data_IF_048277371113
#
_entry.id   IF_048277371113
#
_cell.length_a   1.000
_cell.length_b   1.000
_cell.length_c   1.000
_cell.angle_alpha   90.00
_cell.angle_beta   90.00
_cell.angle_gamma   90.00
#
_symmetry.space_group_name_H-M   'P 1'
#
loop_
_entity.id
_entity.type
_entity.pdbx_description
1 polymer ?
#
# COMPACT_ATOMS: atom_id res chain seq x y z
N UNK A 1 0.97 -27.15 -9.37
CA UNK A 1 1.62 -26.28 -9.05
C UNK A 1 1.27 -25.20 -7.72
N UNK A 2 2.35 -24.78 -7.71
CA UNK A 2 2.33 -24.31 -5.98
C UNK A 2 1.45 -23.03 -6.16
N UNK A 3 0.81 -22.84 -4.95
CA UNK A 3 -0.32 -21.98 -5.43
C UNK A 3 0.70 -20.95 -4.46
N UNK A 4 0.69 -19.25 -5.40
CA UNK A 4 1.33 -18.54 -4.65
C UNK A 4 0.77 -17.76 -3.78
N UNK A 5 0.80 -17.80 -2.25
CA UNK A 5 -0.13 -17.46 -1.17
C UNK A 5 0.23 -16.39 -1.05
N UNK A 6 0.34 -14.92 -1.81
CA UNK A 6 0.96 -14.06 -1.24
C UNK A 6 -0.49 -13.10 -0.66
N UNK A 7 -0.39 -12.76 0.44
CA UNK A 7 -1.46 -11.88 0.73
C UNK A 7 -1.40 -10.63 0.03
N UNK A 8 -2.70 -9.90 0.46
CA UNK A 8 -3.25 -8.69 -0.66
C UNK A 8 -1.92 -7.56 -0.19
N UNK A 9 -1.75 -7.29 0.84
CA UNK A 9 -1.13 -6.61 1.55
C UNK A 9 1.00 -6.77 1.24
N UNK A 10 0.89 -7.69 1.06
CA UNK A 10 2.33 -8.23 0.49
C UNK A 10 2.56 -7.69 -0.72
N UNK A 11 1.41 -7.57 -2.02
CA UNK A 11 1.89 -6.97 -3.18
C UNK A 11 2.38 -5.64 -3.03
N UNK A 12 1.35 -4.93 -1.66
CA UNK A 12 1.68 -3.35 -1.89
C UNK A 12 2.62 -2.95 -1.30
N UNK A 13 3.70 -3.93 -0.50
CA UNK A 13 4.81 -3.83 -0.04
C UNK A 13 5.71 -4.15 -0.57
N UNK A 14 5.32 -5.35 -1.57
CA UNK A 14 6.51 -5.13 -2.51
C UNK A 14 7.08 -4.34 -4.04
N UNK A 15 5.44 -3.74 -3.94
CA UNK A 15 5.73 -2.58 -5.07
C UNK A 15 6.09 -1.58 -4.29
N UNK A 16 6.51 -0.95 -3.07
CA UNK A 16 7.10 0.17 -2.03
C UNK A 16 8.63 -0.41 -2.25
N UNK A 17 8.43 -1.96 -1.83
CA UNK A 17 10.28 -1.94 -2.27
C UNK A 17 10.75 -1.96 -3.48
N UNK A 18 9.95 -2.12 -4.27
CA UNK A 18 10.82 -2.21 -6.19
C UNK A 18 11.18 -0.99 -6.31
N UNK A 19 10.54 0.45 -5.38
CA UNK A 19 11.28 1.77 -5.81
C UNK A 19 11.75 2.12 -5.05
N UNK A 20 12.46 1.51 -3.94
CA UNK A 20 13.63 1.51 -2.85
C UNK A 20 14.38 0.48 -2.73
N UNK A 21 16.01 0.78 -3.78
CA UNK A 21 16.31 -0.57 -3.75
C UNK A 21 17.40 -0.69 -2.49
N UNK A 22 17.47 0.54 -1.54
CA UNK A 22 18.34 0.15 -0.57
C UNK A 22 17.41 -0.30 0.88
N UNK A 23 16.39 -0.88 0.50
CA UNK A 23 15.04 -1.45 1.87
C UNK A 23 14.60 -2.55 1.28
N UNK A 24 14.91 -3.51 2.30
CA UNK A 24 14.05 -5.16 2.38
C UNK A 24 13.10 -5.25 3.11
N UNK A 25 12.36 -4.43 4.09
CA UNK A 25 11.41 -4.33 4.56
C UNK A 25 10.76 -3.02 4.69
N UNK A 26 9.54 -3.25 5.10
CA UNK A 26 8.23 -2.36 5.60
C UNK A 26 7.51 -2.38 6.27
N UNK A 27 7.64 -1.93 7.71
CA UNK A 27 6.86 -1.95 9.00
C UNK A 27 5.20 -1.38 9.03
N UNK A 28 5.05 -2.13 9.66
CA UNK A 28 3.14 -2.64 9.15
C UNK A 28 2.66 -1.20 9.66
N UNK A 29 3.43 -0.24 10.73
CA UNK A 29 3.32 1.24 11.28
C UNK A 29 4.13 2.01 10.81
N UNK A 30 5.05 1.51 9.58
CA UNK A 30 5.96 2.61 9.48
C UNK A 30 5.10 3.82 8.25
N UNK A 31 5.31 5.04 8.72
CA UNK A 31 4.25 6.03 7.88
C UNK A 31 5.20 6.09 6.26
N UNK A 32 4.26 6.09 5.67
CA UNK A 32 4.80 5.62 4.11
C UNK A 32 5.16 6.87 3.51
N UNK A 33 3.86 8.04 4.07
CA UNK A 33 4.28 9.71 3.25
C UNK A 33 5.58 9.91 4.04
N UNK A 34 5.46 10.26 5.49
CA UNK A 34 6.77 11.01 6.10
C UNK A 34 8.00 10.43 5.64
N UNK A 35 7.90 8.85 5.74
CA UNK A 35 9.09 8.20 4.88
C UNK A 35 9.37 8.65 3.76
N UNK A 36 8.44 9.12 2.80
CA UNK A 36 8.79 9.58 1.42
C UNK A 36 8.93 7.80 0.82
N UNK A 37 7.85 6.64 1.03
CA UNK A 37 8.19 5.44 0.51
C UNK A 37 7.48 5.69 -0.15
N UNK A 38 6.14 6.97 -0.14
CA UNK A 38 5.29 6.89 -1.31
C UNK A 38 5.50 8.52 -1.28
N UNK A 39 5.68 8.93 -2.47
CA UNK A 39 5.95 10.36 -2.79
C UNK A 39 4.39 10.78 -3.82
N UNK A 40 4.35 12.47 -3.58
CA UNK A 40 3.35 12.73 -4.46
C UNK A 40 3.37 12.14 -5.98
N UNK A 41 4.52 12.27 -6.89
CA UNK A 41 4.82 11.54 -7.92
C UNK A 41 4.09 10.25 -8.17
N UNK A 42 4.14 9.30 -7.56
CA UNK A 42 3.78 8.17 -7.14
C UNK A 42 2.63 7.23 -6.41
N UNK A 43 1.82 8.49 -5.69
CA UNK A 43 0.40 8.04 -4.82
C UNK A 43 -0.47 7.54 -5.29
N UNK A 44 -0.74 8.57 -6.94
CA UNK A 44 -1.48 8.29 -7.72
C UNK A 44 -1.29 6.65 -7.66
N UNK A 45 -0.55 6.01 -8.24
CA UNK A 45 -0.28 4.82 -8.65
C UNK A 45 -0.78 3.81 -7.53
N UNK A 46 -0.09 4.33 -6.17
CA UNK A 46 0.07 3.50 -4.92
C UNK A 46 -1.54 3.53 -5.23
N UNK A 47 -2.70 4.02 -4.86
CA UNK A 47 -4.02 4.16 -4.56
C UNK A 47 -4.39 3.32 -5.59
N UNK A 48 -4.15 3.53 -7.14
CA UNK A 48 -4.46 2.35 -8.32
C UNK A 48 -4.12 1.20 -7.59
N UNK A 49 -3.21 0.69 -7.34
CA UNK A 49 -2.60 -0.73 -6.12
C UNK A 49 -3.80 -0.95 -5.60
N UNK A 50 -3.64 -0.43 -4.67
CA UNK A 50 -4.69 -0.03 -3.10
C UNK A 50 -6.27 -1.20 -3.97
N UNK A 51 -6.31 -0.03 -4.71
CA UNK A 51 -8.07 -0.37 -5.34
C UNK A 51 -7.91 -1.65 -6.36
N UNK A 52 -6.64 -1.87 -6.62
CA UNK A 52 -6.59 -3.52 -7.48
C UNK A 52 -6.66 -4.47 -6.54
N UNK A 53 -5.62 -4.55 -5.32
CA UNK A 53 -5.62 -5.64 -4.66
C UNK A 53 -6.84 -5.55 -3.78
N UNK A 54 -7.34 -4.53 -3.11
CA UNK A 54 -8.51 -4.82 -2.48
C UNK A 54 -9.63 -5.30 -3.03
N UNK A 55 -9.34 -4.62 -4.44
CA UNK A 55 -11.34 -5.09 -4.71
C UNK A 55 -12.19 -3.41 -4.63
N UNK A 56 -11.81 -2.53 -3.45
CA UNK A 56 -12.62 -1.24 -3.47
C UNK A 56 -12.16 -0.21 -4.45
N UNK A 57 -13.21 0.61 -4.50
CA UNK A 57 -13.04 1.92 -5.17
C UNK A 57 -12.71 3.07 -3.93
N UNK A 58 -11.64 3.91 -4.68
CA UNK A 58 -11.39 4.78 -3.78
C UNK A 58 -11.43 6.14 -4.14
N UNK A 59 -11.98 6.97 -3.65
CA UNK A 59 -12.07 8.30 -4.50
C UNK A 59 -11.14 8.94 -3.87
N UNK A 60 -10.26 9.39 -4.98
CA UNK A 60 -9.11 10.42 -4.72
C UNK A 60 -9.65 11.61 -3.70
N UNK A 61 -10.89 12.02 -3.93
CA UNK A 61 -11.07 13.50 -3.83
C UNK A 61 -11.90 13.53 -2.17
N UNK A 62 -11.94 12.59 -1.81
CA UNK A 62 -12.45 12.11 -0.78
C UNK A 62 -11.78 11.26 0.52
N UNK A 63 -10.98 10.75 -0.04
CA UNK A 63 -9.37 9.92 0.50
C UNK A 63 -8.91 10.20 1.87
N UNK A 64 -9.25 10.02 2.79
CA UNK A 64 -8.55 10.20 4.02
C UNK A 64 -6.82 9.85 3.90
N UNK A 65 -6.05 10.44 4.15
CA UNK A 65 -4.82 9.80 3.74
C UNK A 65 -4.38 9.24 5.18
N UNK A 66 -4.92 9.43 5.95
CA UNK A 66 -4.43 8.44 7.24
C UNK A 66 -5.15 6.98 7.02
N UNK A 67 -5.80 6.50 6.17
CA UNK A 67 -6.35 5.41 5.70
C UNK A 67 -5.39 4.41 4.95
N UNK A 68 -4.17 5.28 4.44
CA UNK A 68 -3.69 4.30 3.25
C UNK A 68 -1.96 5.49 4.00
N UNK A 69 -1.91 5.73 5.66
CA UNK A 69 -0.98 6.22 5.15
C UNK A 69 -0.07 4.71 6.02
N UNK A 70 -0.10 4.13 6.80
CA UNK A 70 0.84 2.55 6.72
C UNK A 70 0.13 1.34 6.21
N UNK A 71 1.00 0.30 6.15
CA UNK A 71 0.41 -0.74 5.42
C UNK A 71 -1.03 -1.09 6.55
N UNK A 72 -0.60 -1.27 7.93
CA UNK A 72 -1.68 -1.50 9.10
C UNK A 72 -2.81 -0.99 8.44
N UNK A 73 -3.02 0.58 8.69
CA UNK A 73 -4.34 1.25 7.99
C UNK A 73 -4.97 0.47 6.46
N UNK A 74 -3.85 0.48 5.80
CA UNK A 74 -4.28 -0.10 4.80
C UNK A 74 -5.25 -1.27 4.93
N UNK A 75 -4.22 -1.96 5.76
CA UNK A 75 -5.25 -3.55 6.05
C UNK A 75 -6.52 -3.72 6.68
N UNK A 76 -6.45 -2.87 7.90
CA UNK A 76 -7.84 -2.55 7.99
C UNK A 76 -8.80 -1.55 7.38
N UNK A 77 -8.33 -1.00 6.67
CA UNK A 77 -9.48 -0.56 6.07
C UNK A 77 -9.87 -0.66 4.85
N UNK A 78 -9.07 -1.31 3.81
CA UNK A 78 -9.55 -2.31 2.65
C UNK A 78 -8.97 -3.55 2.62
N UNK A 79 -8.51 -4.07 3.12
CA UNK A 79 -8.38 -5.62 3.21
C UNK A 79 -8.89 -6.26 3.93
N UNK A 80 -9.38 -5.93 5.11
CA UNK A 80 -10.01 -6.64 6.21
C UNK A 80 -11.16 -6.59 5.89
N UNK A 81 -12.00 -7.66 6.06
CA UNK A 81 -13.38 -8.26 5.86
C UNK A 81 -14.11 -8.23 7.08
#
# INVERSE_FOLDING_TARGET
>A
MTQQTTAPIDRIKEWILSKHENRTEVAPDEDLIDNRLVDSLSFVEFIFLVQEVSGAEIDMDTLNISDVRTLAAIEKNFLSN
#
